data_IF_548385166174
#
_entry.id   IF_548385166174
#
_cell.length_a   1.000
_cell.length_b   1.000
_cell.length_c   1.000
_cell.angle_alpha   90.00
_cell.angle_beta   90.00
_cell.angle_gamma   90.00
#
_symmetry.space_group_name_H-M   'P 1'
#
loop_
_entity.id
_entity.type
_entity.pdbx_description
1 polymer ?
#
# COMPACT_ATOMS: atom_id res chain seq x y z
N UNK A 1 -3.51 -13.40 -35.17
CA UNK A 1 -5.21 -13.11 -34.97
C UNK A 1 -5.05 -12.97 -33.43
N UNK A 2 -5.39 -11.62 -33.06
CA UNK A 2 -5.29 -11.31 -31.62
C UNK A 2 -6.09 -12.32 -30.54
N UNK A 3 -5.79 -12.52 -29.54
CA UNK A 3 -6.29 -13.35 -28.40
C UNK A 3 -7.44 -13.29 -27.63
N UNK A 4 -7.85 -11.73 -27.69
CA UNK A 4 -9.09 -11.25 -27.73
C UNK A 4 -10.16 -11.89 -28.61
N UNK A 5 -9.88 -11.94 -29.66
CA UNK A 5 -10.92 -12.42 -30.67
C UNK A 5 -11.26 -14.18 -30.51
N UNK A 6 -10.75 -14.75 -29.51
CA UNK A 6 -10.82 -16.33 -29.48
C UNK A 6 -11.81 -15.99 -28.28
N UNK A 7 -11.41 -14.97 -26.94
CA UNK A 7 -12.50 -15.60 -25.39
C UNK A 7 -13.65 -14.76 -25.77
N UNK A 8 -13.76 -13.93 -26.96
CA UNK A 8 -15.23 -13.01 -27.58
C UNK A 8 -15.96 -14.40 -28.04
N UNK A 9 -15.52 -15.25 -29.02
CA UNK A 9 -16.05 -16.08 -30.63
C UNK A 9 -16.79 -17.26 -29.17
N UNK A 10 -15.66 -17.38 -27.95
CA UNK A 10 -15.99 -18.72 -27.43
C UNK A 10 -16.93 -18.87 -26.26
N UNK A 11 -16.91 -17.58 -25.56
CA UNK A 11 -17.15 -17.52 -24.16
C UNK A 11 -17.90 -16.17 -24.13
N UNK A 12 -17.88 -15.34 -25.22
CA UNK A 12 -18.26 -13.95 -25.03
C UNK A 12 -18.16 -13.17 -24.50
N UNK A 13 -16.63 -13.08 -23.33
CA UNK A 13 -15.70 -12.51 -22.59
C UNK A 13 -15.10 -11.46 -23.23
N UNK A 14 -14.96 -10.14 -22.87
CA UNK A 14 -14.03 -9.48 -23.36
C UNK A 14 -13.19 -9.17 -22.15
N UNK A 15 -11.38 -9.13 -22.63
CA UNK A 15 -10.40 -8.54 -21.69
C UNK A 15 -10.71 -7.06 -21.19
N UNK A 16 -11.03 -7.42 -19.83
CA UNK A 16 -11.02 -5.63 -19.60
C UNK A 16 -9.20 -5.00 -19.73
N UNK A 17 -8.99 -4.71 -20.67
CA UNK A 17 -7.13 -3.74 -21.26
C UNK A 17 -7.05 -3.29 -20.26
N UNK A 18 -8.05 -2.15 -19.33
CA UNK A 18 -7.89 -1.22 -18.63
C UNK A 18 -7.33 -1.76 -17.25
N UNK A 19 -7.45 -2.87 -16.60
CA UNK A 19 -7.22 -3.48 -15.26
C UNK A 19 -6.33 -4.58 -15.82
N UNK A 20 -6.05 -5.27 -16.24
CA UNK A 20 -5.30 -6.08 -16.67
C UNK A 20 -3.58 -6.09 -16.45
N UNK A 21 -3.30 -6.34 -15.19
CA UNK A 21 -1.37 -6.03 -15.44
C UNK A 21 -0.66 -7.47 -15.55
N UNK A 22 0.23 -7.14 -15.89
CA UNK A 22 1.55 -8.44 -16.39
C UNK A 22 2.78 -8.20 -15.42
N UNK A 23 3.15 -8.65 -14.58
CA UNK A 23 4.10 -8.36 -13.56
C UNK A 23 4.98 -9.70 -13.60
N UNK A 24 6.54 -9.78 -13.72
CA UNK A 24 7.54 -10.40 -13.19
C UNK A 24 8.43 -10.08 -12.06
N UNK A 25 9.29 -10.62 -11.24
CA UNK A 25 9.82 -10.63 -10.40
C UNK A 25 11.06 -10.17 -10.65
N UNK A 26 11.71 -11.39 -11.78
CA UNK A 26 13.22 -10.62 -12.39
C UNK A 26 13.12 -9.51 -13.02
N UNK A 27 12.03 -8.85 -13.83
CA UNK A 27 11.54 -8.01 -14.53
C UNK A 27 12.03 -8.06 -16.02
N UNK A 28 12.46 -7.04 -16.69
CA UNK A 28 13.05 -7.39 -17.95
C UNK A 28 12.20 -6.83 -19.43
N UNK A 29 12.33 -7.37 -20.34
CA UNK A 29 11.28 -7.24 -21.30
C UNK A 29 10.03 -8.07 -21.66
N UNK A 30 9.08 -7.22 -22.06
CA UNK A 30 7.31 -7.93 -22.18
C UNK A 30 7.90 -9.36 -23.07
N UNK A 31 7.17 -10.03 -22.38
CA UNK A 31 7.15 -11.59 -22.78
C UNK A 31 6.63 -11.43 -24.36
N UNK A 32 6.56 -12.03 -25.22
CA UNK A 32 6.33 -12.15 -27.12
C UNK A 32 4.41 -12.24 -26.68
N UNK A 33 3.43 -11.49 -26.97
CA UNK A 33 2.43 -11.25 -27.08
C UNK A 33 1.46 -10.73 -25.95
N UNK A 34 2.53 -10.44 -24.73
CA UNK A 34 2.22 -8.85 -24.27
C UNK A 34 1.57 -7.73 -24.35
N UNK A 35 2.87 -7.44 -25.53
CA UNK A 35 2.39 -6.24 -25.85
C UNK A 35 1.58 -5.64 -26.77
N UNK A 36 0.70 -6.92 -27.15
CA UNK A 36 -0.43 -7.09 -27.81
C UNK A 36 -1.82 -6.07 -26.84
N UNK A 37 -1.42 -6.37 -26.03
CA UNK A 37 -2.06 -6.34 -24.64
C UNK A 37 -2.98 -4.94 -24.09
N UNK A 38 -1.93 -4.20 -24.64
CA UNK A 38 -1.28 -2.24 -24.56
C UNK A 38 -0.20 -2.10 -23.94
N UNK A 39 -0.13 -0.81 -24.09
CA UNK A 39 1.41 -0.42 -23.37
C UNK A 39 1.33 0.28 -21.75
N UNK A 40 0.45 -0.21 -21.14
CA UNK A 40 0.04 -0.26 -19.53
C UNK A 40 0.27 -1.58 -19.15
N UNK A 41 0.17 -3.00 -19.70
CA UNK A 41 -0.24 -4.54 -19.22
C UNK A 41 0.91 -4.21 -18.78
N UNK A 42 2.06 -4.17 -19.38
CA UNK A 42 3.84 -5.17 -18.90
C UNK A 42 3.94 -4.21 -17.76
N UNK A 43 4.43 -4.31 -16.98
CA UNK A 43 5.05 -3.43 -15.77
C UNK A 43 6.58 -3.66 -15.66
N UNK A 44 7.40 -4.95 -15.78
CA UNK A 44 8.17 -5.74 -15.53
C UNK A 44 9.91 -4.89 -16.57
N UNK A 45 9.75 -4.04 -17.36
CA UNK A 45 10.60 -2.93 -17.62
C UNK A 45 10.29 -1.93 -17.23
N UNK A 46 9.21 -1.28 -16.29
CA UNK A 46 9.56 0.06 -15.65
C UNK A 46 10.68 0.70 -15.20
N UNK A 47 11.02 0.93 -14.09
CA UNK A 47 11.92 2.02 -13.12
C UNK A 47 10.94 1.27 -11.63
N UNK A 48 12.22 0.86 -11.16
CA UNK A 48 11.73 0.47 -9.89
C UNK A 48 10.98 0.34 -8.63
N UNK A 49 10.66 1.97 -8.87
CA UNK A 49 9.60 2.55 -7.91
C UNK A 49 7.93 2.32 -8.58
N UNK A 50 7.89 1.89 -10.08
CA UNK A 50 6.96 1.91 -10.63
C UNK A 50 6.39 0.11 -11.30
N UNK A 51 7.33 -0.47 -11.13
CA UNK A 51 7.72 -2.16 -11.42
C UNK A 51 6.96 -2.86 -10.72
N UNK A 52 5.39 -2.39 -10.33
CA UNK A 52 4.29 -3.16 -9.70
C UNK A 52 3.03 -2.46 -10.03
N UNK A 53 1.95 -3.58 -9.44
CA UNK A 53 0.54 -2.96 -9.61
C UNK A 53 -0.07 -2.97 -7.80
N UNK A 54 -1.43 -2.84 -8.01
CA UNK A 54 -1.58 -3.14 -6.86
C UNK A 54 -3.24 -3.89 -6.27
N UNK A 55 -3.20 -5.06 -5.94
CA UNK A 55 -3.99 -6.16 -5.91
C UNK A 55 -4.75 -6.06 -4.84
N UNK A 56 -6.19 -5.68 -4.86
CA UNK A 56 -7.35 -5.69 -3.19
C UNK A 56 -6.52 -4.51 -2.58
N UNK A 57 -5.31 -3.98 -3.23
CA UNK A 57 -4.98 -2.24 -2.01
C UNK A 57 -3.57 -3.20 -1.21
N UNK A 58 -3.45 -4.30 -1.80
CA UNK A 58 -1.89 -4.63 -1.67
C UNK A 58 -1.16 -4.34 -2.53
N UNK A 59 -0.27 -3.54 -2.52
CA UNK A 59 0.81 -3.36 -3.05
C UNK A 59 1.81 -4.61 -3.89
N UNK A 60 2.00 -5.09 -4.91
CA UNK A 60 3.22 -6.30 -5.44
C UNK A 60 3.53 -6.01 -6.53
N UNK A 61 4.86 -6.17 -6.45
CA UNK A 61 5.76 -5.66 -7.17
C UNK A 61 7.54 -5.67 -6.91
N UNK A 62 8.79 -4.80 -7.12
CA UNK A 62 9.84 -4.82 -7.01
C UNK A 62 9.74 -4.25 -5.61
N UNK A 63 10.61 -4.35 -5.08
CA UNK A 63 10.43 -3.77 -3.08
C UNK A 63 10.26 -1.65 -3.09
N UNK A 64 10.96 -1.54 -4.25
CA UNK A 64 10.97 0.09 -4.14
C UNK A 64 9.60 -0.18 -4.37
N UNK A 65 8.69 -0.26 -5.40
CA UNK A 65 7.23 0.01 -5.59
C UNK A 65 6.38 -0.35 -4.14
N UNK A 66 6.70 -1.28 -3.84
CA UNK A 66 6.04 -1.70 -2.29
C UNK A 66 6.19 -0.54 -1.12
N UNK A 67 7.66 -0.24 -1.32
CA UNK A 67 7.91 0.51 -0.35
C UNK A 67 7.67 2.32 -0.49
N UNK A 68 7.39 2.60 -2.10
CA UNK A 68 7.13 3.75 -2.35
C UNK A 68 5.33 4.13 -2.24
N UNK A 69 4.35 2.94 -2.38
CA UNK A 69 3.30 2.63 -2.19
C UNK A 69 3.01 2.93 -0.95
N UNK A 70 3.54 2.40 -0.13
CA UNK A 70 3.12 2.49 1.50
C UNK A 70 4.03 3.88 1.87
N UNK A 71 4.68 4.58 1.49
CA UNK A 71 4.82 5.59 2.34
C UNK A 71 4.06 6.71 1.58
N UNK A 72 3.72 6.65 0.41
CA UNK A 72 2.75 7.21 0.00
C UNK A 72 1.21 7.17 1.14
N UNK A 73 1.15 5.54 1.51
CA UNK A 73 -0.47 5.48 1.97
C UNK A 73 -0.45 6.21 3.05
N UNK A 74 0.95 5.84 3.96
CA UNK A 74 1.20 6.60 5.08
C UNK A 74 1.15 7.77 5.40
N UNK A 75 1.68 8.41 4.42
CA UNK A 75 1.36 10.39 4.45
C UNK A 75 -0.06 10.43 4.23
N UNK A 76 -0.71 10.05 3.65
CA UNK A 76 -2.14 10.25 3.60
C UNK A 76 -3.15 9.83 5.12
N UNK A 77 -2.76 8.58 5.42
CA UNK A 77 -3.50 7.70 6.58
C UNK A 77 -2.74 9.25 7.49
N UNK A 78 -1.66 9.30 8.02
CA UNK A 78 -1.28 10.26 8.77
C UNK A 78 -1.55 11.51 8.36
N UNK A 79 -1.96 12.21 7.33
CA UNK A 79 -3.24 13.33 7.19
C UNK A 79 -4.51 13.17 7.76
N UNK A 80 -4.39 11.98 7.11
CA UNK A 80 -6.40 11.57 7.72
C UNK A 80 -6.62 11.77 9.36
N UNK A 81 -5.35 10.91 10.16
CA UNK A 81 -5.68 11.47 11.51
C UNK A 81 -5.58 12.49 11.72
N UNK A 82 -4.96 13.54 11.14
CA UNK A 82 -5.08 14.81 11.78
C UNK A 82 -6.81 15.35 11.65
N UNK A 83 -7.02 14.85 10.76
CA UNK A 83 -8.46 15.87 10.35
C UNK A 83 -9.48 14.76 10.97
N UNK A 84 -9.86 13.85 11.92
CA UNK A 84 -10.38 13.03 12.66
C UNK A 84 -11.28 14.85 13.58
N UNK A 85 -12.40 14.61 13.78
CA UNK A 85 -13.31 15.39 14.11
C UNK A 85 -12.81 15.73 15.07
N UNK A 86 -14.02 16.67 15.40
CA UNK A 86 -13.60 17.28 17.11
C UNK A 86 -14.82 16.36 18.15
N UNK A 87 -15.62 15.79 17.95
CA UNK A 87 -16.42 14.73 18.62
C UNK A 87 -15.16 13.67 18.84
N UNK A 88 -15.75 13.86 19.88
CA UNK A 88 -14.09 12.68 21.08
C UNK A 88 -14.69 11.20 20.80
N UNK A 89 -15.80 11.24 21.31
CA UNK A 89 -16.52 9.73 20.98
C UNK A 89 -16.05 9.23 19.33
N UNK A 90 -16.62 9.36 18.50
CA UNK A 90 -15.91 9.06 16.85
C UNK A 90 -14.86 9.33 16.99
N UNK A 91 -13.97 10.04 17.10
CA UNK A 91 -12.78 10.24 16.92
C UNK A 91 -12.06 8.80 17.87
N UNK A 92 -13.01 8.52 18.79
CA UNK A 92 -11.98 7.36 19.59
C UNK A 92 -12.40 6.18 18.96
N UNK A 93 -13.53 5.97 18.54
CA UNK A 93 -14.24 4.43 17.31
C UNK A 93 -13.32 4.57 16.10
N UNK A 94 -13.15 5.87 15.50
CA UNK A 94 -11.73 5.33 14.67
C UNK A 94 -10.65 5.32 14.52
N UNK A 95 -10.14 5.85 15.60
CA UNK A 95 -8.70 5.56 16.02
C UNK A 95 -8.75 4.09 16.38
N UNK A 96 -9.80 3.15 16.74
CA UNK A 96 -9.33 2.25 17.36
C UNK A 96 -9.58 1.26 16.27
N UNK A 97 -10.57 1.57 15.20
CA UNK A 97 -10.30 0.93 13.97
C UNK A 97 -8.89 1.08 13.35
N UNK A 98 -8.36 1.89 13.34
CA UNK A 98 -7.30 2.66 12.67
C UNK A 98 -6.40 1.39 13.27
N UNK A 99 -6.42 1.32 14.90
CA UNK A 99 -5.27 0.83 15.64
C UNK A 99 -5.45 -0.58 15.39
N UNK A 100 -6.30 -1.38 14.85
CA UNK A 100 -6.86 -2.44 14.49
C UNK A 100 -5.80 -3.76 13.45
N UNK A 101 -5.14 -4.93 14.06
CA UNK A 101 -4.45 -5.07 13.26
C UNK A 101 -5.15 -5.38 11.52
N UNK A 102 -4.66 -4.72 10.90
CA UNK A 102 -4.29 -5.10 9.16
C UNK A 102 -4.57 -6.50 8.75
N UNK A 103 -5.14 -7.16 7.79
CA UNK A 103 -4.69 -8.61 7.14
C UNK A 103 -3.85 -8.50 6.58
N UNK A 104 -3.02 -7.32 5.81
CA UNK A 104 -1.92 -6.90 4.67
C UNK A 104 -0.98 -7.36 4.86
N UNK A 105 0.00 -7.90 4.21
CA UNK A 105 1.12 -8.25 4.47
C UNK A 105 2.13 -6.63 4.07
N UNK A 106 1.62 -5.50 5.30
CA UNK A 106 2.68 -5.11 5.40
C UNK A 106 4.40 -4.81 5.69
N UNK A 107 4.57 -4.27 5.34
CA UNK A 107 6.41 -4.15 5.75
C UNK A 107 6.59 -3.66 7.14
N UNK A 108 7.27 -3.91 7.71
CA UNK A 108 7.67 -3.65 9.42
C UNK A 108 7.71 -2.26 9.38
N UNK A 109 7.96 -1.45 8.79
CA UNK A 109 8.53 -0.47 8.42
C UNK A 109 7.03 0.53 8.54
N UNK A 110 6.16 -0.09 7.52
CA UNK A 110 4.28 0.49 7.33
C UNK A 110 3.86 -0.09 8.93
N UNK A 111 4.45 -0.55 8.99
CA UNK A 111 3.21 -1.38 10.52
C UNK A 111 3.95 -0.11 11.68
N UNK A 112 4.97 0.60 11.88
CA UNK A 112 5.47 0.79 13.11
C UNK A 112 4.53 2.17 12.51
N UNK A 113 4.97 2.63 11.21
CA UNK A 113 4.82 4.38 10.96
C UNK A 113 3.34 4.63 11.24
N UNK A 114 2.59 3.61 10.85
CA UNK A 114 1.26 3.49 10.98
C UNK A 114 0.75 4.16 12.56
N UNK A 115 1.47 2.77 13.62
CA UNK A 115 1.60 2.94 15.25
C UNK A 115 2.19 4.17 15.51
N UNK A 116 2.90 4.90 15.07
CA UNK A 116 3.67 5.96 15.56
C UNK A 116 2.41 7.28 15.47
N UNK A 117 1.64 7.29 13.80
CA UNK A 117 0.57 8.05 13.50
C UNK A 117 -0.77 7.87 14.43
N UNK A 118 -1.27 6.51 14.64
CA UNK A 118 -2.37 6.20 15.55
C UNK A 118 -2.44 6.69 16.96
N UNK A 119 -0.76 6.55 17.58
CA UNK A 119 -0.36 6.94 18.71
C UNK A 119 -0.01 8.48 19.05
N UNK A 120 -0.24 9.16 18.04
CA UNK A 120 0.02 10.87 18.00
C UNK A 120 -1.11 11.50 17.69
N UNK A 121 -2.12 10.60 17.05
CA UNK A 121 -3.77 11.29 17.05
C UNK A 121 -4.31 10.89 18.20
N UNK A 122 -4.02 9.77 19.42
CA UNK A 122 -4.59 9.47 20.57
C UNK A 122 -4.04 10.84 21.66
N UNK A 123 -2.70 10.99 21.86
CA UNK A 123 -2.23 11.65 22.60
C UNK A 123 -2.95 13.36 22.20
N UNK A 124 -2.94 13.72 20.84
CA UNK A 124 -3.62 14.67 20.27
C UNK A 124 -5.29 15.14 21.18
N UNK A 125 -5.57 14.17 20.89
CA UNK A 125 -7.40 14.15 20.88
C UNK A 125 -7.30 13.59 22.78
N UNK A 126 -6.72 13.43 23.40
CA UNK A 126 -6.01 14.07 24.65
C UNK A 126 -5.89 14.88 24.99
N UNK A 127 -5.14 16.15 24.21
CA UNK A 127 -4.84 17.20 24.87
C UNK A 127 -2.95 16.93 25.37
N UNK A 128 -2.91 16.01 25.20
CA UNK A 128 -1.15 16.08 25.24
C UNK A 128 -0.40 16.84 23.88
N UNK A 129 0.17 17.35 24.39
CA UNK A 129 1.47 18.15 23.26
C UNK A 129 2.10 16.66 23.05
N UNK A 130 1.99 15.78 21.69
CA UNK A 130 2.96 14.99 21.29
C UNK A 130 4.97 15.38 21.20
N UNK A 131 5.19 14.91 22.92
CA UNK A 131 6.42 14.75 23.00
C UNK A 131 6.65 13.06 22.77
N UNK A 132 7.57 12.96 21.16
CA UNK A 132 7.90 12.16 21.17
C UNK A 132 8.40 11.00 22.80
N UNK A 133 8.03 9.91 23.06
CA UNK A 133 8.10 9.37 24.48
C UNK A 133 9.77 8.72 24.33
N UNK A 134 10.79 9.57 24.91
CA UNK A 134 11.88 8.74 24.48
C UNK A 134 11.83 7.21 25.08
N UNK A 135 11.09 6.84 26.24
CA UNK A 135 10.98 5.41 26.38
C UNK A 135 10.70 4.58 25.30
N UNK A 136 9.80 4.93 24.51
CA UNK A 136 9.50 3.84 22.93
C UNK A 136 11.08 3.62 22.42
N UNK A 137 11.73 4.93 22.38
CA UNK A 137 13.02 5.07 21.58
C UNK A 137 14.49 4.01 22.23
N UNK A 138 14.05 3.56 23.57
CA UNK A 138 14.60 2.48 24.20
C UNK A 138 14.38 1.34 24.15
N UNK A 139 12.61 0.74 23.79
CA UNK A 139 12.71 -0.77 23.75
C UNK A 139 12.96 -0.47 22.05
N UNK A 140 13.09 0.08 20.92
CA UNK A 140 13.64 -0.51 19.81
C UNK A 140 15.30 -1.05 19.85
N UNK A 141 16.25 -0.33 20.70
CA UNK A 141 17.16 -0.19 20.93
C UNK A 141 17.64 -1.58 21.97
N UNK A 142 16.94 -2.01 22.77
CA UNK A 142 16.97 -2.69 23.22
C UNK A 142 17.39 -4.72 23.14
N UNK A 143 16.73 -4.66 21.70
CA UNK A 143 16.41 -6.29 21.62
C UNK A 143 17.80 -6.31 20.86
N UNK A 144 19.01 -6.58 20.94
CA UNK A 144 20.05 -7.25 20.54
C UNK A 144 21.42 -7.47 21.79
N UNK A 145 21.02 -8.67 22.32
CA UNK A 145 21.96 -9.44 23.41
C UNK A 145 21.86 -10.61 23.28
#
# INVERSE_FOLDING_TARGET
MSYNNVLHREAGVTANLGETWVYNRDGGPAPPGIAELGANVWRGDAPEAERGFVALHTPLGHPRFVAAHTDTRLLEEARLLQELLPDLHCAWLLLAMCASPRSLPASANYARGNDDAVWRCLLALLGEKGDADPTLSRAAAGSFG
#
